data_IF_748520589483
#
_entry.id   IF_748520589483
#
_cell.length_a   1.000
_cell.length_b   1.000
_cell.length_c   1.000
_cell.angle_alpha   90.00
_cell.angle_beta   90.00
_cell.angle_gamma   90.00
#
_symmetry.space_group_name_H-M   'P 1'
#
loop_
_entity.id
_entity.type
_entity.pdbx_description
1 polymer ?
#
# COMPACT_ATOMS: atom_id res chain seq x y z
N UNK A 1 -27.89 23.36 -3.37
CA UNK A 1 -26.63 23.95 -3.47
C UNK A 1 -26.32 22.86 -2.21
N UNK A 2 -25.67 21.86 -2.86
CA UNK A 2 -25.26 20.71 -1.96
C UNK A 2 -23.97 21.27 -1.33
N UNK A 3 -23.76 20.99 0.10
CA UNK A 3 -22.11 21.44 0.74
C UNK A 3 -22.15 19.35 0.83
N UNK A 4 -20.85 19.10 -0.21
CA UNK A 4 -20.55 17.76 0.15
C UNK A 4 -19.64 17.62 1.02
N UNK A 5 -19.31 16.10 1.38
CA UNK A 5 -18.84 15.75 2.54
C UNK A 5 -17.20 15.81 2.70
N UNK A 6 -16.53 16.70 1.81
CA UNK A 6 -15.17 16.68 1.77
C UNK A 6 -14.42 17.74 3.32
N UNK A 7 -15.72 17.85 4.26
CA UNK A 7 -14.85 18.64 5.42
C UNK A 7 -14.66 17.74 6.31
N UNK A 8 -15.07 16.59 6.62
CA UNK A 8 -14.26 15.84 7.90
C UNK A 8 -13.07 14.88 7.46
N UNK A 9 -12.88 14.60 6.06
CA UNK A 9 -11.09 14.05 5.98
C UNK A 9 -10.16 15.14 6.56
N UNK A 10 -10.10 16.29 6.22
CA UNK A 10 -9.29 17.28 6.56
C UNK A 10 -9.59 17.48 8.06
N UNK A 11 -10.45 17.65 8.39
CA UNK A 11 -10.52 17.60 10.04
C UNK A 11 -9.76 16.62 10.70
N UNK A 12 -10.23 15.39 10.34
CA UNK A 12 -8.69 13.72 10.98
C UNK A 12 -7.09 14.19 10.32
N UNK A 13 -7.25 14.77 9.22
CA UNK A 13 -5.74 14.62 9.24
C UNK A 13 -4.98 15.64 9.60
N UNK A 14 -5.80 17.19 9.71
CA UNK A 14 -5.44 18.15 10.55
C UNK A 14 -4.94 17.69 12.58
N UNK A 15 -6.03 16.88 13.09
CA UNK A 15 -5.95 16.15 14.31
C UNK A 15 -4.81 15.43 14.41
N UNK A 16 -4.77 14.34 13.13
CA UNK A 16 -3.25 13.36 13.66
C UNK A 16 -1.92 14.33 13.07
N UNK A 17 -1.89 15.48 12.31
CA UNK A 17 -0.63 15.95 12.39
C UNK A 17 -0.33 16.86 13.95
N UNK A 18 -1.49 17.26 13.98
CA UNK A 18 -1.57 18.06 15.69
C UNK A 18 -1.21 16.61 16.82
N UNK A 19 -1.45 15.38 16.64
CA UNK A 19 -1.28 14.51 17.34
C UNK A 19 0.34 14.50 17.48
N UNK A 20 1.00 14.14 16.33
CA UNK A 20 2.41 14.22 15.96
C UNK A 20 3.34 15.43 16.46
N UNK A 21 3.02 16.45 15.80
CA UNK A 21 3.52 18.11 16.76
C UNK A 21 3.70 17.58 18.21
N UNK A 22 2.56 17.11 18.63
CA UNK A 22 2.56 17.20 20.23
C UNK A 22 3.20 16.46 20.66
N UNK A 23 3.41 15.17 19.90
CA UNK A 23 4.32 14.02 20.62
C UNK A 23 5.96 14.02 20.26
N UNK A 24 6.12 14.30 19.25
CA UNK A 24 7.69 14.58 18.62
C UNK A 24 8.11 16.00 19.19
N UNK A 25 7.75 16.94 18.98
CA UNK A 25 8.39 18.51 19.21
C UNK A 25 9.29 18.73 20.53
N UNK A 26 8.04 17.92 21.76
CA UNK A 26 8.43 18.26 23.30
C UNK A 26 9.57 17.36 23.60
N UNK A 27 10.27 16.41 23.24
CA UNK A 27 11.78 15.45 23.43
C UNK A 27 12.25 15.88 22.70
N UNK A 28 12.28 16.72 20.76
CA UNK A 28 13.24 17.22 20.22
C UNK A 28 13.78 18.54 20.66
N UNK A 29 13.03 19.27 21.18
CA UNK A 29 13.24 20.36 21.23
C UNK A 29 14.07 20.38 22.78
N UNK A 30 13.60 19.58 23.85
CA UNK A 30 13.80 19.26 25.10
C UNK A 30 15.49 18.51 25.19
N UNK A 31 15.71 17.53 23.80
CA UNK A 31 17.06 16.97 24.08
C UNK A 31 18.33 18.31 22.99
N UNK A 32 17.83 18.87 22.03
CA UNK A 32 18.51 19.32 21.48
C UNK A 32 18.69 21.23 22.31
N UNK A 33 17.90 21.74 23.35
CA UNK A 33 18.13 22.49 24.60
C UNK A 33 19.15 21.58 25.32
N UNK A 34 18.83 20.33 25.62
CA UNK A 34 19.79 20.01 26.56
C UNK A 34 21.43 19.78 26.09
N UNK A 35 21.58 19.66 24.78
CA UNK A 35 22.96 19.60 24.04
C UNK A 35 23.09 20.57 23.87
N UNK A 36 22.65 21.96 23.53
CA UNK A 36 22.89 23.35 23.59
C UNK A 36 23.26 23.86 25.15
N UNK A 37 22.57 23.90 25.66
CA UNK A 37 22.84 24.16 27.12
C UNK A 37 24.44 23.01 27.63
N UNK A 38 24.72 22.11 26.98
CA UNK A 38 26.03 21.26 27.44
C UNK A 38 26.93 22.21 26.99
N UNK A 39 26.96 22.69 25.55
CA UNK A 39 27.91 22.84 24.81
C UNK A 39 28.14 24.28 25.38
N UNK A 40 27.32 25.37 25.85
CA UNK A 40 28.04 26.46 26.40
C UNK A 40 28.63 26.45 27.82
N UNK A 41 28.19 25.32 28.71
CA UNK A 41 28.46 24.94 29.83
C UNK A 41 30.39 24.21 30.01
N UNK A 42 30.33 23.90 28.72
CA UNK A 42 31.69 23.32 28.65
C UNK A 42 32.39 24.60 27.38
N UNK A 43 32.32 26.02 27.53
CA UNK A 43 32.46 27.02 27.23
C UNK A 43 33.36 26.70 25.86
N UNK A 44 32.17 25.85 24.66
CA UNK A 44 33.03 25.14 23.59
C UNK A 44 32.53 26.58 22.49
N UNK A 45 31.26 27.34 23.38
CA UNK A 45 30.57 28.21 22.42
C UNK A 45 29.88 29.26 23.48
N UNK A 46 30.12 30.53 22.83
CA UNK A 46 29.66 31.50 23.41
C UNK A 46 28.45 32.00 23.92
N UNK A 47 28.17 32.00 25.28
CA UNK A 47 26.41 32.34 26.12
C UNK A 47 25.52 33.12 24.87
N UNK A 48 26.43 33.97 24.25
CA UNK A 48 25.41 34.64 22.82
C UNK A 48 24.72 33.74 21.83
N UNK A 49 26.22 32.91 21.45
CA UNK A 49 26.11 32.15 20.54
C UNK A 49 24.45 31.02 20.72
N UNK A 50 24.68 30.73 21.96
CA UNK A 50 24.11 29.34 22.36
C UNK A 50 22.54 29.85 22.89
N UNK A 51 22.01 31.27 22.91
CA UNK A 51 21.19 31.57 22.93
C UNK A 51 20.35 32.23 21.28
N UNK A 52 21.44 32.18 20.34
CA UNK A 52 21.04 32.27 19.08
C UNK A 52 20.40 30.28 18.48
N UNK A 53 21.27 29.63 19.14
CA UNK A 53 20.69 28.44 18.43
C UNK A 53 19.84 28.28 19.33
N UNK A 54 19.14 28.29 20.80
CA UNK A 54 18.44 28.10 20.80
C UNK A 54 16.95 28.68 20.36
N UNK A 55 16.70 30.01 19.91
CA UNK A 55 15.68 30.35 19.13
C UNK A 55 15.91 29.59 17.42
N UNK A 56 16.86 29.31 17.04
CA UNK A 56 17.08 28.76 15.67
C UNK A 56 16.81 26.87 15.49
N UNK A 57 16.42 26.48 16.72
CA UNK A 57 16.14 24.74 17.39
C UNK A 57 14.87 25.43 17.07
N UNK A 58 14.02 25.98 17.48
CA UNK A 58 12.40 26.17 16.80
C UNK A 58 11.78 25.78 15.66
N UNK A 59 11.82 26.69 15.06
CA UNK A 59 11.85 26.79 13.17
C UNK A 59 12.61 25.37 12.60
N UNK A 60 13.65 25.25 13.23
CA UNK A 60 14.46 23.96 12.50
C UNK A 60 13.70 22.78 12.49
N UNK A 61 13.32 22.56 13.95
CA UNK A 61 12.16 21.57 14.11
C UNK A 61 10.87 21.43 13.41
N UNK A 62 10.35 22.65 13.72
CA UNK A 62 9.00 22.75 12.62
C UNK A 62 9.16 22.39 11.27
N UNK A 63 10.41 22.75 10.47
CA UNK A 63 11.19 22.42 9.24
C UNK A 63 11.22 21.05 8.94
N UNK A 64 11.69 20.48 9.69
CA UNK A 64 12.29 19.37 9.93
C UNK A 64 10.54 18.20 9.66
N UNK A 65 9.94 18.54 10.55
CA UNK A 65 7.93 17.98 11.07
C UNK A 65 7.33 18.17 9.71
N UNK A 66 7.73 19.07 9.19
CA UNK A 66 7.02 19.31 7.57
C UNK A 66 7.43 18.81 6.21
N UNK A 67 8.79 18.89 6.52
CA UNK A 67 9.76 17.63 6.44
C UNK A 67 9.35 16.30 5.96
N UNK A 68 9.16 15.93 7.71
CA UNK A 68 8.94 14.50 7.52
C UNK A 68 7.58 14.37 7.16
N UNK A 69 6.77 14.49 7.42
CA UNK A 69 5.33 15.03 6.47
C UNK A 69 5.52 14.38 5.14
N UNK A 70 5.92 15.46 4.24
CA UNK A 70 6.32 15.17 2.83
C UNK A 70 7.20 14.31 2.35
N UNK A 71 7.22 13.66 3.14
CA UNK A 71 8.38 12.09 3.35
C UNK A 71 7.23 11.21 3.60
N UNK A 72 6.90 11.03 4.95
CA UNK A 72 5.94 10.31 4.87
C UNK A 72 4.81 9.97 3.91
N UNK A 73 4.04 11.41 2.73
CA UNK A 73 3.12 10.96 1.83
C UNK A 73 3.78 10.53 0.74
N UNK A 74 5.13 10.32 0.29
CA UNK A 74 5.79 9.38 -0.49
C UNK A 74 6.28 8.26 -0.17
N UNK A 75 6.90 7.68 0.74
CA UNK A 75 7.47 6.11 1.18
C UNK A 75 6.18 5.53 1.60
N UNK A 76 5.26 6.04 2.89
CA UNK A 76 4.34 5.01 2.55
C UNK A 76 3.28 4.75 1.82
N UNK A 77 2.99 5.13 0.38
CA UNK A 77 2.04 5.03 -0.52
C UNK A 77 3.04 3.73 -1.26
N UNK A 78 4.60 4.25 -1.05
CA UNK A 78 5.36 3.04 -1.93
C UNK A 78 5.49 1.72 -1.51
N UNK A 79 5.39 1.58 0.18
CA UNK A 79 5.00 0.46 1.45
C UNK A 79 3.92 -0.27 1.23
N UNK A 80 3.13 0.93 0.87
CA UNK A 80 1.54 0.00 1.34
C UNK A 80 1.36 -0.28 0.06
N UNK A 81 1.44 0.03 -1.21
CA UNK A 81 1.02 -0.23 -1.88
C UNK A 81 1.88 -1.86 -2.34
N UNK A 82 2.91 -1.44 -2.08
CA UNK A 82 3.49 -3.00 -1.84
C UNK A 82 3.02 -4.22 -0.88
N UNK A 83 3.05 -4.01 0.10
CA UNK A 83 2.65 -4.56 1.08
C UNK A 83 0.99 -5.18 1.07
N UNK A 84 0.08 -4.11 0.68
CA UNK A 84 -1.47 -4.78 0.41
C UNK A 84 -1.72 -4.10 -0.59
N UNK A 85 -0.78 -4.24 -2.09
CA UNK A 85 -1.68 -4.17 -3.27
C UNK A 85 -3.04 -3.28 -3.46
N UNK A 86 -3.67 -3.07 -2.73
CA UNK A 86 -5.09 -2.65 -1.92
C UNK A 86 -5.38 -2.06 -0.77
N UNK A 87 -4.68 -1.08 -0.42
CA UNK A 87 -4.56 0.02 0.54
C UNK A 87 -3.98 1.46 0.45
N UNK A 88 -4.74 2.33 -0.11
CA UNK A 88 -5.54 3.47 0.05
C UNK A 88 -6.32 3.57 -0.90
N UNK A 89 -7.13 3.32 -1.66
CA UNK A 89 -8.27 3.76 -2.44
C UNK A 89 -9.37 4.28 -1.31
N UNK A 90 -9.30 5.41 -1.26
CA UNK A 90 -10.45 6.46 -0.48
C UNK A 90 -12.00 5.34 -0.43
N UNK A 91 -12.46 5.23 0.13
CA UNK A 91 -13.69 3.98 0.30
C UNK A 91 -14.24 4.46 -0.61
N UNK A 92 -14.47 3.62 -2.11
CA UNK A 92 -15.37 4.20 -3.11
C UNK A 92 -16.98 4.02 -2.31
N UNK A 93 -18.06 4.96 -2.30
CA UNK A 93 -19.12 5.08 -1.75
C UNK A 93 -19.90 4.18 -1.92
N UNK A 94 -19.46 2.93 -3.11
CA UNK A 94 -19.97 2.02 -3.92
C UNK A 94 -19.85 0.65 -2.78
N UNK A 95 -19.19 0.79 -2.31
CA UNK A 95 -18.48 -0.52 -1.63
C UNK A 95 -18.43 -0.95 0.42
N UNK A 96 -19.02 0.53 0.25
CA UNK A 96 -18.33 0.82 2.41
C UNK A 96 -19.41 0.20 2.91
N UNK A 97 -20.60 -0.31 2.65
CA UNK A 97 -21.24 -1.56 3.50
C UNK A 97 -20.45 -2.82 3.35
N UNK A 98 -20.33 -3.43 2.08
CA UNK A 98 -19.75 -4.29 1.82
C UNK A 98 -18.04 -4.66 2.43
N UNK A 99 -17.54 -3.63 2.17
CA UNK A 99 -16.34 -3.17 3.30
C UNK A 99 -16.25 -2.99 4.63
N UNK A 100 -17.63 -2.80 5.39
CA UNK A 100 -17.95 -2.97 6.85
C UNK A 100 -17.95 -4.43 7.47
N UNK A 101 -18.79 -5.54 6.63
CA UNK A 101 -18.52 -6.56 6.69
C UNK A 101 -17.32 -6.91 6.73
N UNK A 102 -16.29 -7.29 5.88
CA UNK A 102 -15.00 -7.43 5.33
C UNK A 102 -14.01 -6.45 7.12
N UNK A 103 -14.41 -5.62 7.40
CA UNK A 103 -13.47 -5.25 8.17
C UNK A 103 -14.08 -5.57 9.93
N UNK A 104 -15.74 -5.96 9.59
CA UNK A 104 -16.00 -6.73 10.98
C UNK A 104 -15.69 -8.84 11.02
N UNK A 105 -14.98 -9.22 10.19
CA UNK A 105 -14.86 -10.27 10.46
C UNK A 105 -15.94 -11.80 9.29
N UNK A 106 -16.99 -10.58 8.82
CA UNK A 106 -18.03 -11.34 8.34
C UNK A 106 -17.42 -11.71 6.72
N UNK A 107 -16.23 -12.56 6.83
CA UNK A 107 -16.13 -12.65 5.74
C UNK A 107 -16.57 -13.83 4.65
N UNK A 108 -17.93 -14.45 5.34
CA UNK A 108 -18.72 -15.68 4.48
C UNK A 108 -20.08 -14.20 3.29
N UNK A 109 -20.42 -13.48 4.76
CA UNK A 109 -21.11 -12.60 4.13
C UNK A 109 -20.84 -11.36 3.12
N UNK A 110 -19.35 -11.22 3.39
CA UNK A 110 -18.63 -9.83 2.70
C UNK A 110 -19.07 -10.66 0.78
N UNK A 111 -18.79 -11.94 1.03
CA UNK A 111 -18.50 -12.70 -0.23
C UNK A 111 -19.94 -12.91 -0.91
N UNK A 112 -21.14 -13.10 -0.07
CA UNK A 112 -22.42 -13.48 -0.87
C UNK A 112 -22.21 -11.69 -1.26
N UNK A 113 -22.69 -10.73 0.00
CA UNK A 113 -22.55 -9.11 -0.52
C UNK A 113 -22.14 -8.70 -1.96
N UNK A 114 -20.12 -9.33 -2.06
CA UNK A 114 -19.77 -9.12 -3.55
C UNK A 114 -19.96 -9.84 -4.58
N UNK A 115 -20.84 -10.73 -4.43
CA UNK A 115 -21.32 -11.82 -5.60
C UNK A 115 -22.90 -11.37 -5.86
N UNK A 116 -23.75 -10.69 -5.26
CA UNK A 116 -24.93 -9.80 -5.22
C UNK A 116 -24.60 -8.57 -6.19
N UNK A 117 -23.55 -7.88 -5.78
CA UNK A 117 -22.86 -6.74 -6.08
C UNK A 117 -22.92 -6.61 -7.37
N UNK A 118 -21.70 -7.92 -7.63
CA UNK A 118 -21.40 -8.34 -9.32
C UNK A 118 -22.21 -9.05 -9.86
N UNK A 119 -23.33 -9.43 -9.12
CA UNK A 119 -24.56 -9.69 -10.60
C UNK A 119 -25.31 -8.79 -10.83
N UNK A 120 -25.29 -7.48 -10.02
CA UNK A 120 -26.36 -6.47 -10.27
C UNK A 120 -25.13 -5.50 -11.00
N UNK A 121 -23.93 -5.48 -11.27
CA UNK A 121 -22.69 -4.53 -11.68
C UNK A 121 -21.68 -5.55 -12.12
N UNK A 122 -21.72 -6.11 -13.55
CA UNK A 122 -20.94 -7.32 -13.64
C UNK A 122 -19.39 -6.66 -14.09
N UNK A 123 -20.14 -4.96 -14.48
CA UNK A 123 -18.35 -4.32 -14.88
C UNK A 123 -17.90 -4.49 -14.09
N UNK A 124 -17.94 -4.43 -12.76
CA UNK A 124 -17.27 -3.87 -11.41
C UNK A 124 -16.07 -4.70 -11.22
N UNK A 125 -14.92 -4.46 -11.92
CA UNK A 125 -13.43 -5.44 -11.66
C UNK A 125 -12.93 -5.30 -10.92
N UNK A 126 -13.20 -3.69 -9.88
CA UNK A 126 -12.27 -3.83 -8.61
C UNK A 126 -13.30 -4.52 -7.41
N UNK A 127 -14.43 -4.90 -7.34
CA UNK A 127 -15.37 -5.52 -6.53
C UNK A 127 -14.81 -6.79 -6.77
N UNK A 128 -14.88 -7.16 -7.94
CA UNK A 128 -14.09 -8.91 -8.09
C UNK A 128 -12.64 -9.15 -7.91
N UNK A 129 -11.72 -7.84 -7.85
CA UNK A 129 -10.43 -8.33 -7.31
C UNK A 129 -10.42 -8.20 -5.77
N UNK A 130 -11.42 -7.10 -5.07
CA UNK A 130 -11.62 -7.78 -3.87
C UNK A 130 -11.92 -9.00 -3.10
N UNK A 131 -13.15 -9.28 -3.92
CA UNK A 131 -13.62 -10.37 -3.67
C UNK A 131 -12.85 -12.01 -3.95
N UNK A 132 -11.73 -11.77 -5.08
CA UNK A 132 -10.33 -12.47 -4.87
C UNK A 132 -9.56 -12.31 -3.89
N UNK A 133 -9.44 -11.22 -3.33
CA UNK A 133 -8.57 -10.92 -2.02
C UNK A 133 -8.89 -11.95 -0.74
N UNK A 134 -10.50 -11.67 -0.74
CA UNK A 134 -11.32 -12.22 0.58
C UNK A 134 -10.82 -13.60 0.59
N UNK A 135 -11.30 -14.17 -1.08
CA UNK A 135 -11.36 -15.48 -0.80
C UNK A 135 -9.99 -16.49 -0.94
N UNK A 136 -8.96 -15.59 -1.10
CA UNK A 136 -7.64 -15.95 -0.49
C UNK A 136 -6.94 -15.85 0.29
N UNK A 137 -7.49 -14.56 1.63
CA UNK A 137 -6.98 -14.05 2.43
C UNK A 137 -7.42 -14.38 3.78
N UNK A 138 -8.42 -14.67 3.54
CA UNK A 138 -10.13 -15.12 4.23
C UNK A 138 -10.66 -16.32 4.61
N UNK A 139 -11.00 -16.54 3.50
CA UNK A 139 -11.81 -18.17 3.23
C UNK A 139 -11.01 -19.16 2.68
N UNK A 140 -9.86 -19.11 2.47
CA UNK A 140 -8.71 -19.74 2.24
C UNK A 140 -9.12 -20.97 1.12
N UNK A 141 -10.09 -20.40 -0.23
CA UNK A 141 -10.36 -21.00 -1.22
C UNK A 141 -9.45 -20.17 -2.03
N UNK A 142 -8.57 -20.44 -2.51
CA UNK A 142 -7.54 -20.52 -3.76
C UNK A 142 -8.21 -20.79 -5.13
N UNK A 143 -8.86 -21.26 -5.26
CA UNK A 143 -9.66 -21.98 -6.10
C UNK A 143 -10.37 -20.87 -6.83
N UNK A 144 -11.65 -20.39 -5.57
CA UNK A 144 -12.35 -19.31 -5.89
C UNK A 144 -11.56 -17.51 -6.37
N UNK A 145 -10.91 -17.57 -5.86
CA UNK A 145 -9.39 -16.46 -5.92
C UNK A 145 -9.03 -16.44 -7.36
N UNK A 146 -8.72 -17.95 -7.56
CA UNK A 146 -8.18 -17.93 -9.08
C UNK A 146 -9.02 -17.70 -10.34
N UNK A 147 -10.47 -18.12 -9.39
CA UNK A 147 -11.79 -17.90 -11.21
C UNK A 147 -11.93 -16.27 -11.10
N UNK A 148 -12.24 -16.02 -9.52
CA UNK A 148 -12.15 -13.81 -9.75
C UNK A 148 -11.49 -13.22 -10.07
N UNK A 149 -9.92 -13.57 -10.05
CA UNK A 149 -8.63 -12.96 -10.87
C UNK A 149 -8.97 -13.02 -12.63
N UNK A 150 -9.33 -14.52 -13.13
CA UNK A 150 -9.33 -14.70 -14.44
C UNK A 150 -10.90 -13.97 -14.89
N UNK A 151 -11.97 -14.06 -14.21
CA UNK A 151 -13.08 -13.61 -14.46
C UNK A 151 -12.88 -11.53 -14.94
N UNK A 152 -12.13 -10.94 -14.09
CA UNK A 152 -11.39 -9.47 -14.66
C UNK A 152 -11.09 -9.58 -16.12
N UNK A 153 -10.05 -10.67 -16.50
CA UNK A 153 -9.73 -10.61 -17.98
C UNK A 153 -11.11 -10.51 -19.04
N UNK A 154 -12.18 -11.34 -18.72
CA UNK A 154 -13.47 -11.21 -19.69
C UNK A 154 -14.06 -10.40 -19.96
N UNK A 155 -14.06 -9.32 -18.44
CA UNK A 155 -14.90 -8.22 -18.40
C UNK A 155 -14.19 -6.78 -18.99
N UNK A 156 -13.70 -6.56 -19.93
CA UNK A 156 -12.47 -5.24 -20.26
C UNK A 156 -12.41 -4.63 -19.24
N UNK A 157 -11.62 -5.10 -18.85
CA UNK A 157 -10.59 -4.52 -17.30
C UNK A 157 -9.81 -3.31 -17.83
N UNK A 158 -9.90 -2.15 -17.04
CA UNK A 158 -9.06 -0.68 -17.46
C UNK A 158 -7.67 -1.68 -17.07
N UNK A 159 -6.59 -0.96 -18.09
CA UNK A 159 -4.94 -1.77 -18.03
C UNK A 159 -4.52 -1.54 -16.39
N UNK A 160 -4.89 -0.50 -15.57
CA UNK A 160 -4.63 -1.13 -13.69
C UNK A 160 -5.24 -2.42 -13.26
N UNK A 161 -6.52 -2.63 -13.69
CA UNK A 161 -7.02 -3.74 -13.22
C UNK A 161 -6.58 -5.10 -13.80
N UNK A 162 -6.22 -4.76 -14.76
CA UNK A 162 -5.09 -6.08 -15.93
C UNK A 162 -4.10 -6.27 -15.01
N UNK A 163 -2.80 -5.53 -14.72
CA UNK A 163 -1.83 -5.48 -14.48
C UNK A 163 -2.07 -6.29 -13.04
N UNK A 164 -3.09 -5.81 -12.01
CA UNK A 164 -3.02 -5.88 -10.72
C UNK A 164 -3.53 -7.36 -10.81
N UNK A 165 -4.84 -7.96 -11.61
CA UNK A 165 -5.09 -9.39 -11.67
C UNK A 165 -4.25 -10.34 -11.94
N UNK A 166 -3.36 -9.60 -13.22
CA UNK A 166 -2.07 -10.55 -13.53
C UNK A 166 -0.84 -10.73 -12.06
N UNK A 167 -0.59 -9.61 -11.39
CA UNK A 167 0.07 -9.90 -11.06
C UNK A 167 0.02 -10.72 -9.06
N UNK A 168 -1.82 -10.64 -8.88
CA UNK A 168 -2.22 -11.58 -7.41
C UNK A 168 -2.43 -13.22 -8.22
N UNK A 169 -2.47 -13.57 -9.78
CA UNK A 169 -2.35 -14.51 -10.31
C UNK A 169 -0.55 -15.34 -9.88
N UNK A 170 0.00 -14.42 -10.27
CA UNK A 170 1.12 -14.54 -10.43
C UNK A 170 1.15 -15.48 -8.40
N UNK A 171 1.08 -14.57 -7.60
CA UNK A 171 1.65 -14.40 -6.08
C UNK A 171 0.36 -15.68 -5.81
N UNK A 172 -0.80 -15.49 -6.52
CA UNK A 172 -1.39 -17.24 -5.71
C UNK A 172 -0.53 -18.11 -6.74
N UNK A 173 -0.21 -18.93 -7.61
CA UNK A 173 0.35 -19.45 -8.23
C UNK A 173 1.30 -20.52 -7.28
N UNK A 174 2.48 -18.62 -7.14
CA UNK A 174 3.81 -19.00 -6.23
C UNK A 174 3.23 -19.54 -4.66
N UNK A 175 1.95 -19.30 -4.15
CA UNK A 175 1.58 -19.78 -3.15
C UNK A 175 1.03 -20.82 -2.86
N UNK A 176 0.61 -21.49 -3.62
CA UNK A 176 -0.06 -22.64 -4.16
C UNK A 176 0.73 -23.50 -4.87
N UNK A 177 2.10 -23.56 -5.37
CA UNK A 177 2.62 -24.32 -5.78
C UNK A 177 2.49 -24.49 -6.79
N UNK A 178 1.72 -23.94 -7.69
CA UNK A 178 1.54 -24.05 -9.20
C UNK A 178 2.26 -23.75 -10.27
N UNK A 179 3.95 -23.93 -10.15
CA UNK A 179 4.95 -23.59 -11.10
C UNK A 179 4.76 -23.33 -12.23
N UNK A 180 3.99 -24.95 -13.03
CA UNK A 180 3.79 -24.52 -14.49
C UNK A 180 2.77 -23.48 -15.19
N UNK A 181 1.83 -23.14 -13.81
CA UNK A 181 0.81 -22.20 -13.71
C UNK A 181 1.37 -20.81 -13.33
N UNK A 182 2.32 -20.50 -12.81
CA UNK A 182 3.39 -19.58 -12.29
C UNK A 182 3.89 -19.36 -13.57
N UNK A 183 5.00 -19.80 -14.30
CA UNK A 183 5.92 -20.04 -15.38
C UNK A 183 4.80 -19.40 -16.66
N UNK A 184 3.69 -20.10 -16.64
CA UNK A 184 2.81 -19.14 -17.96
C UNK A 184 2.62 -17.74 -17.80
N UNK A 185 1.95 -17.50 -15.91
CA UNK A 185 1.51 -16.03 -16.76
C UNK A 185 2.45 -15.27 -16.19
N UNK A 186 3.82 -15.59 -15.61
CA UNK A 186 4.93 -14.59 -15.56
C UNK A 186 5.73 -14.31 -17.44
N UNK A 187 5.56 -15.34 -17.93
CA UNK A 187 6.18 -15.17 -19.50
C UNK A 187 4.84 -14.21 -20.07
N UNK A 188 3.46 -14.90 -19.62
CA UNK A 188 2.57 -13.65 -20.52
C UNK A 188 2.82 -12.13 -20.17
N UNK A 189 3.35 -11.98 -18.92
CA UNK A 189 3.23 -10.63 -18.15
C UNK A 189 4.55 -9.84 -18.66
N UNK A 190 5.71 -10.87 -18.98
CA UNK A 190 7.02 -10.64 -19.23
C UNK A 190 6.90 -9.88 -20.71
N UNK A 191 6.32 -10.73 -21.50
CA UNK A 191 5.85 -10.35 -22.87
C UNK A 191 5.31 -9.04 -22.95
N UNK A 192 3.82 -8.62 -22.22
CA UNK A 192 2.89 -7.73 -22.37
C UNK A 192 3.58 -6.44 -21.35
N UNK A 193 4.44 -6.33 -20.81
CA UNK A 193 4.90 -5.38 -20.12
C UNK A 193 6.37 -5.21 -20.61
N UNK A 194 6.51 -5.99 -21.81
CA UNK A 194 7.85 -5.59 -22.38
C UNK A 194 8.48 -4.09 -22.32
N UNK A 195 9.68 -3.52 -21.73
CA UNK A 195 10.52 -2.25 -21.42
C UNK A 195 9.88 -1.89 -20.22
N UNK A 196 8.95 -2.46 -19.77
CA UNK A 196 8.54 -1.62 -18.09
C UNK A 196 9.47 -2.58 -17.08
N UNK A 197 9.98 -1.49 -16.44
CA UNK A 197 10.24 -2.65 -14.91
C UNK A 197 10.05 -3.92 -14.39
N UNK A 198 8.62 -4.02 -14.09
CA UNK A 198 7.49 -4.77 -13.90
C UNK A 198 7.67 -6.15 -14.78
N UNK A 199 7.68 -5.41 -16.29
CA UNK A 199 8.08 -6.75 -16.89
C UNK A 199 9.46 -7.12 -16.90
N UNK A 200 10.32 -6.45 -17.15
CA UNK A 200 11.72 -7.11 -16.36
C UNK A 200 11.98 -7.77 -15.37
N UNK A 201 11.49 -7.49 -14.03
CA UNK A 201 11.69 -8.29 -12.82
C UNK A 201 10.70 -9.71 -12.93
N UNK A 202 9.60 -9.39 -13.89
CA UNK A 202 8.80 -10.66 -14.41
C UNK A 202 9.84 -11.75 -15.13
N UNK A 203 10.45 -11.28 -15.91
CA UNK A 203 11.55 -12.18 -16.80
C UNK A 203 12.45 -12.04 -16.56
N UNK A 204 13.52 -11.96 -15.25
CA UNK A 204 14.10 -12.38 -14.35
C UNK A 204 13.51 -13.29 -13.37
N UNK A 205 11.96 -13.35 -12.81
CA UNK A 205 11.65 -14.32 -11.86
C UNK A 205 11.55 -15.53 -12.96
N UNK A 206 11.10 -15.38 -14.12
CA UNK A 206 11.30 -16.36 -15.02
C UNK A 206 12.30 -17.39 -15.71
N UNK A 207 13.55 -16.25 -15.22
CA UNK A 207 14.54 -17.32 -16.10
C UNK A 207 14.92 -18.23 -14.32
N UNK A 208 14.96 -17.83 -13.20
CA UNK A 208 15.30 -18.28 -11.83
C UNK A 208 14.58 -19.65 -12.26
N UNK A 209 12.86 -19.62 -12.05
CA UNK A 209 12.23 -20.82 -12.15
C UNK A 209 12.65 -21.60 -12.74
N UNK A 210 12.50 -21.19 -14.09
CA UNK A 210 12.94 -22.08 -15.00
C UNK A 210 14.27 -22.88 -15.13
N UNK A 211 15.64 -22.13 -14.18
CA UNK A 211 16.75 -22.59 -13.79
C UNK A 211 16.65 -23.76 -13.10
N UNK A 212 15.79 -23.49 -12.31
CA UNK A 212 15.30 -24.47 -10.80
C UNK A 212 14.98 -25.33 -11.65
N UNK A 213 13.92 -25.74 -12.39
CA UNK A 213 12.90 -26.49 -12.76
C UNK A 213 14.00 -27.45 -13.62
N UNK A 214 14.78 -27.04 -14.02
CA UNK A 214 16.04 -27.64 -15.26
C UNK A 214 16.92 -29.10 -14.30
N UNK A 215 17.03 -30.37 -14.45
CA UNK A 215 17.89 -31.11 -13.44
C UNK A 215 19.34 -30.44 -13.82
N UNK A 216 19.91 -30.57 -12.78
CA UNK A 216 21.76 -30.56 -12.92
C UNK A 216 22.33 -31.64 -14.10
N UNK A 217 22.82 -30.99 -15.30
CA UNK A 217 23.29 -31.33 -16.20
C UNK A 217 24.51 -32.61 -15.72
N UNK A 218 24.05 -33.62 -15.62
CA UNK A 218 25.33 -34.80 -15.67
C UNK A 218 26.06 -34.94 -16.88
#
# INVERSE_FOLDING_TARGET
MSKGPLTTVDAAERAQFLKLCWFFMPPAVMLLGLLDYFLVAKEMISPRAGLVFGVLIIPLALGMAVALWKTIEGSSKGLVNMMYAGGDLPPEPQHSGIESLVARGFYPEAAEAFLAHLAATPADNSARIKLGNLYRSNLNDPAAAERAYLEVRRHTPRPQHEVMASHLLIQLYHETGQRGREITELARFAERYKGSRAGQDAARRLKELKAADLPPAT
#
